data_IF_214617997208
#
_entry.id   IF_214617997208
#
_cell.length_a   1.000
_cell.length_b   1.000
_cell.length_c   1.000
_cell.angle_alpha   90.00
_cell.angle_beta   90.00
_cell.angle_gamma   90.00
#
_symmetry.space_group_name_H-M   'P 1'
#
loop_
_entity.id
_entity.type
_entity.pdbx_description
1 polymer ?
#
# COMPACT_ATOMS: atom_id res chain seq x y z
N UNK A 1 15.15 38.45 -22.96
CA UNK A 1 14.47 37.68 -21.55
C UNK A 1 13.02 36.75 -21.32
N UNK A 2 12.92 36.54 -22.80
CA UNK A 2 12.09 35.14 -22.86
C UNK A 2 12.83 33.85 -23.43
N UNK A 3 14.05 33.79 -23.38
CA UNK A 3 14.32 32.30 -23.63
C UNK A 3 14.56 31.35 -22.62
N UNK A 4 15.61 32.54 -21.35
CA UNK A 4 15.53 32.04 -20.15
C UNK A 4 14.40 31.30 -19.12
N UNK A 5 13.39 31.85 -19.44
CA UNK A 5 11.61 31.11 -18.76
C UNK A 5 11.61 30.05 -19.70
N UNK A 6 11.45 30.14 -21.00
CA UNK A 6 11.12 29.22 -21.87
C UNK A 6 12.15 27.67 -21.62
N UNK A 7 13.25 27.68 -21.17
CA UNK A 7 14.29 26.61 -21.20
C UNK A 7 14.22 26.33 -19.76
N UNK A 8 13.44 27.01 -18.50
CA UNK A 8 13.43 26.57 -17.38
C UNK A 8 11.68 25.95 -17.10
N UNK A 9 11.15 26.12 -18.27
CA UNK A 9 9.92 25.24 -18.46
C UNK A 9 9.79 23.95 -18.93
N UNK A 10 10.66 23.96 -19.71
CA UNK A 10 10.72 22.44 -20.42
C UNK A 10 11.77 21.57 -19.42
N UNK A 11 12.72 21.96 -18.90
CA UNK A 11 13.31 21.27 -17.32
C UNK A 11 12.19 20.80 -16.36
N UNK A 12 11.62 21.83 -16.26
CA UNK A 12 10.26 21.19 -15.15
C UNK A 12 9.27 19.75 -15.58
N UNK A 13 8.84 20.08 -16.90
CA UNK A 13 8.01 19.03 -17.66
C UNK A 13 8.98 17.96 -17.89
N UNK A 14 10.28 18.13 -18.03
CA UNK A 14 10.65 17.09 -18.63
C UNK A 14 11.31 16.12 -16.87
N UNK A 15 11.73 16.76 -15.97
CA UNK A 15 11.85 15.80 -14.99
C UNK A 15 10.11 15.66 -14.09
N UNK A 16 9.23 16.01 -14.32
CA UNK A 16 7.94 15.55 -13.89
C UNK A 16 7.52 14.48 -14.95
N UNK A 17 7.63 14.13 -15.93
CA UNK A 17 7.32 13.25 -16.56
C UNK A 17 8.46 12.19 -16.46
N UNK A 18 9.21 12.22 -15.80
CA UNK A 18 10.12 10.97 -15.61
C UNK A 18 9.90 10.73 -13.74
N UNK A 19 9.66 11.76 -13.16
CA UNK A 19 9.20 11.22 -12.08
C UNK A 19 7.74 10.43 -12.49
N UNK A 20 6.94 10.82 -13.18
CA UNK A 20 5.34 10.63 -13.43
C UNK A 20 5.55 8.86 -13.60
N UNK A 21 6.65 8.47 -14.69
CA UNK A 21 6.80 6.94 -15.23
C UNK A 21 7.29 6.66 -14.18
N UNK A 22 8.47 7.20 -13.35
CA UNK A 22 9.17 6.30 -12.38
C UNK A 22 8.07 5.93 -11.00
N UNK A 23 7.46 7.10 -10.93
CA UNK A 23 6.40 6.44 -9.37
C UNK A 23 5.30 5.41 -9.79
N UNK A 24 5.04 5.62 -11.76
CA UNK A 24 4.07 4.60 -11.81
C UNK A 24 4.78 2.81 -12.27
N UNK A 25 5.87 2.93 -12.51
CA UNK A 25 6.74 0.95 -12.88
C UNK A 25 7.05 0.95 -11.56
N UNK A 26 7.13 2.16 -10.45
CA UNK A 26 7.43 1.32 -9.00
C UNK A 26 6.40 1.30 -7.93
N UNK A 27 5.06 2.01 -8.50
CA UNK A 27 4.05 1.33 -7.80
C UNK A 27 3.68 0.15 -8.15
N UNK A 28 3.51 0.07 -9.53
CA UNK A 28 3.01 -1.48 -9.92
C UNK A 28 3.56 -2.59 -9.75
N UNK A 29 5.38 -2.49 -9.47
CA UNK A 29 6.20 -3.47 -8.95
C UNK A 29 5.63 -3.50 -6.91
N UNK A 30 5.66 -2.73 -6.71
CA UNK A 30 5.08 -2.87 -5.52
C UNK A 30 3.62 -3.90 -4.99
N UNK A 31 2.98 -2.92 -5.64
CA UNK A 31 2.07 -3.87 -6.08
C UNK A 31 1.80 -5.41 -6.20
N UNK A 32 2.07 -5.61 -7.02
CA UNK A 32 2.88 -7.01 -7.26
C UNK A 32 3.18 -7.77 -6.33
N UNK A 33 4.32 -7.53 -6.41
CA UNK A 33 4.80 -8.23 -5.15
C UNK A 33 4.54 -8.01 -3.61
N UNK A 34 3.76 -6.75 -3.46
CA UNK A 34 3.13 -6.44 -2.20
C UNK A 34 1.72 -7.84 -2.27
N UNK A 35 1.17 -7.89 -3.11
CA UNK A 35 0.03 -8.83 -2.96
C UNK A 35 0.29 -10.22 -3.13
N UNK A 36 1.54 -10.83 -3.71
CA UNK A 36 1.67 -11.62 -3.99
C UNK A 36 2.41 -12.59 -2.20
N UNK A 37 2.95 -11.19 -1.69
CA UNK A 37 3.59 -11.66 -0.58
C UNK A 37 2.65 -11.64 0.61
N UNK A 38 1.84 -10.76 0.61
CA UNK A 38 0.60 -10.46 1.49
C UNK A 38 -0.64 -12.03 1.30
N UNK A 39 -1.04 -12.28 0.00
CA UNK A 39 -1.49 -13.55 -0.48
C UNK A 39 -0.77 -14.90 0.54
N UNK A 40 0.46 -15.16 -0.38
CA UNK A 40 1.62 -15.78 0.53
C UNK A 40 1.71 -15.95 1.87
N UNK A 41 1.16 -15.27 2.80
CA UNK A 41 1.61 -14.68 3.94
C UNK A 41 -0.04 -15.16 5.06
N UNK A 42 -0.96 -14.67 3.83
CA UNK A 42 -2.07 -15.30 4.24
C UNK A 42 -2.72 -17.07 3.84
N UNK A 43 -1.91 -17.37 3.06
CA UNK A 43 -1.79 -18.81 2.92
C UNK A 43 -1.14 -19.20 3.89
N UNK A 44 -0.37 -19.00 4.34
CA UNK A 44 0.81 -19.86 5.31
C UNK A 44 0.23 -19.86 6.98
N UNK A 45 0.29 -18.71 6.67
CA UNK A 45 -0.50 -18.22 8.27
C UNK A 45 -2.09 -19.09 8.58
N UNK A 46 -2.53 -19.43 7.54
CA UNK A 46 -3.95 -20.11 7.92
C UNK A 46 -3.90 -21.40 8.24
N UNK A 47 -2.64 -21.84 7.95
CA UNK A 47 -2.93 -23.23 8.45
C UNK A 47 -3.18 -23.79 9.74
N UNK A 48 -3.57 -24.79 10.04
CA UNK A 48 -3.71 -24.59 11.25
C UNK A 48 -3.54 -25.34 12.46
N UNK A 49 -2.33 -25.89 12.14
CA UNK A 49 -0.89 -26.15 12.69
C UNK A 49 -0.19 -24.50 13.23
N UNK A 50 -0.54 -23.53 12.57
CA UNK A 50 0.01 -22.10 12.86
C UNK A 50 -1.07 -21.59 13.73
N UNK A 51 -2.25 -20.99 13.53
CA UNK A 51 -3.58 -21.20 14.31
C UNK A 51 -3.56 -20.91 15.56
N UNK A 52 -2.32 -22.18 16.31
CA UNK A 52 -2.36 -22.50 17.50
C UNK A 52 -1.80 -20.93 18.29
N UNK A 53 -0.94 -20.40 17.71
CA UNK A 53 -0.04 -18.99 18.05
C UNK A 53 -0.76 -18.21 17.93
N UNK A 54 -1.37 -17.38 19.13
CA UNK A 54 -1.55 -16.14 19.18
C UNK A 54 -1.04 -14.75 18.21
N UNK A 55 0.41 -14.96 18.03
CA UNK A 55 1.52 -14.15 17.30
C UNK A 55 1.07 -14.34 15.71
N UNK A 56 1.21 -15.86 15.19
CA UNK A 56 0.83 -15.70 13.81
C UNK A 56 -0.93 -15.36 13.20
N UNK A 57 -1.65 -15.38 14.28
CA UNK A 57 -3.16 -14.98 14.22
C UNK A 57 -2.86 -13.28 13.77
N UNK A 58 -2.10 -13.10 14.94
CA UNK A 58 -1.88 -11.09 14.91
C UNK A 58 -1.24 -10.51 13.38
N UNK A 59 -0.18 -11.54 12.62
CA UNK A 59 0.62 -11.74 11.86
C UNK A 59 -0.88 -11.82 10.84
N UNK A 60 -0.99 -12.86 10.59
CA UNK A 60 -2.67 -12.68 9.64
C UNK A 60 -3.46 -11.66 9.39
N UNK A 61 -3.88 -10.82 10.59
CA UNK A 61 -4.90 -9.69 10.54
C UNK A 61 -3.87 -8.38 9.47
N UNK A 62 -2.33 -8.47 10.59
CA UNK A 62 -1.83 -7.35 9.49
C UNK A 62 -1.65 -7.37 8.16
N UNK A 63 -1.68 -9.01 8.13
CA UNK A 63 -1.10 -9.27 6.08
C UNK A 63 -2.62 -8.76 5.57
N UNK A 64 -3.93 -9.21 5.92
CA UNK A 64 -5.09 -8.96 5.24
C UNK A 64 -5.28 -7.52 5.64
N UNK A 65 -5.08 -6.54 6.59
CA UNK A 65 -5.36 -5.29 6.70
C UNK A 65 -4.15 -4.44 5.56
N UNK A 66 -2.89 -4.92 5.81
CA UNK A 66 -1.90 -4.68 4.78
C UNK A 66 -2.38 -5.30 3.07
N UNK A 67 -3.36 -6.05 2.75
CA UNK A 67 -3.97 -6.28 1.07
C UNK A 67 -4.71 -5.48 0.75
N UNK A 68 -5.86 -4.83 2.15
CA UNK A 68 -6.46 -3.97 1.88
C UNK A 68 -6.01 -2.73 1.63
N UNK A 69 -4.86 -2.47 2.41
CA UNK A 69 -4.32 -1.01 2.02
C UNK A 69 -3.94 -1.02 0.93
N UNK A 70 -3.42 -1.96 -0.03
CA UNK A 70 -2.92 -1.88 -1.29
C UNK A 70 -4.07 -2.25 -2.51
N UNK A 71 -4.94 -2.58 -2.28
CA UNK A 71 -6.20 -2.50 -3.29
C UNK A 71 -6.66 -1.28 -2.96
N UNK A 72 -7.08 -0.75 -2.11
CA UNK A 72 -7.44 0.39 -1.94
C UNK A 72 -6.48 1.64 -2.44
N UNK A 73 -5.16 1.03 -2.46
CA UNK A 73 -4.52 2.42 -2.81
C UNK A 73 -3.77 2.40 -3.95
N UNK A 74 -3.94 1.75 -4.84
CA UNK A 74 -3.29 1.53 -6.10
C UNK A 74 -4.39 0.92 -7.13
N UNK A 75 -6.09 0.52 -6.64
CA UNK A 75 -6.85 0.01 -7.80
C UNK A 75 -7.35 1.46 -8.53
N UNK A 76 -6.90 2.71 -7.82
CA UNK A 76 -7.82 4.03 -8.43
C UNK A 76 -6.57 4.42 -9.42
N UNK A 77 -5.40 4.07 -9.40
CA UNK A 77 -4.09 4.08 -10.03
C UNK A 77 -4.24 3.36 -11.03
N UNK A 78 -4.59 2.31 -11.33
CA UNK A 78 -4.65 1.03 -12.33
C UNK A 78 -6.19 1.65 -12.65
N UNK A 79 -7.16 2.01 -12.77
CA UNK A 79 -8.40 1.97 -12.87
C UNK A 79 -8.24 3.65 -13.65
N UNK A 80 -8.03 4.49 -13.28
CA UNK A 80 -7.42 5.71 -13.44
C UNK A 80 -6.88 5.71 -15.36
N UNK A 81 -5.60 4.42 -15.22
CA UNK A 81 -5.22 3.97 -16.82
C UNK A 81 -6.03 3.21 -17.42
N UNK A 82 -7.30 3.02 -17.48
CA UNK A 82 -8.68 1.70 -18.58
C UNK A 82 -9.82 2.70 -18.58
N UNK A 83 -10.23 3.28 -17.71
CA UNK A 83 -11.95 4.14 -18.55
C UNK A 83 -12.19 5.07 -17.23
N UNK A 84 -12.04 6.30 -17.54
CA UNK A 84 -13.39 7.42 -16.82
C UNK A 84 -12.61 8.03 -15.51
N UNK A 85 -12.32 8.85 -15.69
CA UNK A 85 -11.76 9.77 -13.95
C UNK A 85 -13.12 9.69 -13.29
N UNK A 86 -13.54 8.58 -12.63
CA UNK A 86 -14.45 8.38 -11.62
C UNK A 86 -14.19 8.98 -10.10
N UNK A 87 -12.24 9.64 -10.23
CA UNK A 87 -11.83 10.26 -8.95
C UNK A 87 -12.31 11.53 -8.84
N UNK A 88 -12.65 12.08 -10.15
CA UNK A 88 -13.12 13.41 -10.53
C UNK A 88 -14.59 13.32 -10.40
N UNK A 89 -15.22 12.58 -10.38
CA UNK A 89 -16.96 12.60 -10.18
C UNK A 89 -17.40 12.25 -8.79
N UNK A 90 -16.52 11.82 -7.95
CA UNK A 90 -16.45 11.97 -6.43
C UNK A 90 -15.77 12.13 -5.49
N UNK A 91 -15.36 13.10 -5.23
CA UNK A 91 -14.75 14.15 -4.03
C UNK A 91 -14.73 13.19 -2.99
N UNK A 92 -15.51 12.47 -2.16
CA UNK A 92 -15.55 11.52 -1.27
C UNK A 92 -15.10 10.33 -1.48
N UNK A 93 -15.12 9.93 -2.54
CA UNK A 93 -14.31 8.60 -2.60
C UNK A 93 -12.70 8.94 -2.52
N UNK A 94 -12.26 9.93 -2.57
CA UNK A 94 -10.91 10.41 -2.85
C UNK A 94 -10.10 10.59 -1.48
N UNK A 95 -11.45 11.26 -0.86
CA UNK A 95 -11.35 11.47 0.95
C UNK A 95 -11.18 10.47 1.67
N UNK A 96 -12.35 9.23 1.15
CA UNK A 96 -11.80 8.02 1.83
C UNK A 96 -11.15 7.16 1.70
N UNK A 97 -10.51 7.61 0.28
CA UNK A 97 -9.33 6.41 0.01
C UNK A 97 -8.09 6.81 0.96
N UNK A 98 -7.48 8.38 0.90
CA UNK A 98 -6.77 8.76 1.98
C UNK A 98 -6.71 8.57 3.44
N UNK A 99 -8.20 8.22 4.11
CA UNK A 99 -8.28 8.30 5.32
C UNK A 99 -8.41 6.20 5.12
N UNK A 100 -9.07 5.28 4.58
CA UNK A 100 -8.67 4.00 4.41
C UNK A 100 -7.08 3.29 4.23
N UNK A 101 -6.27 4.00 3.55
CA UNK A 101 -5.18 3.91 3.05
C UNK A 101 -4.30 4.51 4.54
N UNK A 102 -4.67 5.47 5.69
CA UNK A 102 -3.68 5.46 6.56
C UNK A 102 -4.41 4.62 7.40
N UNK A 103 -5.29 4.25 8.17
CA UNK A 103 -6.07 3.95 9.14
C UNK A 103 -5.37 2.28 8.89
N UNK A 104 -5.80 1.39 7.94
CA UNK A 104 -5.02 -0.01 7.29
C UNK A 104 -3.85 -0.21 7.63
N UNK A 105 -3.03 1.18 7.27
CA UNK A 105 -1.49 1.07 7.13
C UNK A 105 -1.03 0.83 8.71
N UNK A 106 -1.52 1.91 9.61
CA UNK A 106 -1.52 1.98 11.09
C UNK A 106 -1.50 0.55 11.88
N UNK A 107 -3.23 0.57 11.21
CA UNK A 107 -3.95 -1.11 12.40
C UNK A 107 -2.44 -2.18 11.60
N UNK A 108 -1.88 -2.46 10.41
CA UNK A 108 -1.18 -3.35 10.08
C UNK A 108 0.31 -3.46 11.11
N UNK A 109 0.71 -1.95 10.95
CA UNK A 109 1.94 -1.89 11.87
C UNK A 109 1.67 -1.57 13.67
N UNK A 110 0.84 -1.54 13.94
CA UNK A 110 0.03 -1.76 15.52
C UNK A 110 0.01 -3.33 15.61
N UNK A 111 -0.46 -4.20 14.83
CA UNK A 111 -0.70 -5.60 15.10
C UNK A 111 0.49 -6.58 14.71
N UNK A 112 1.55 -5.79 13.77
CA UNK A 112 3.10 -6.26 14.12
C UNK A 112 3.85 -5.84 15.48
N UNK A 113 3.35 -4.75 16.28
CA UNK A 113 4.20 -4.32 17.46
C UNK A 113 3.86 -5.09 18.44
N UNK A 114 2.57 -5.61 18.31
CA UNK A 114 1.67 -6.70 19.61
C UNK A 114 1.95 -8.19 19.18
N UNK A 115 2.25 -8.43 18.21
CA UNK A 115 2.71 -9.61 17.94
C UNK A 115 4.12 -9.41 17.98
N UNK A 116 5.25 -8.84 18.24
CA UNK A 116 6.90 -8.40 18.31
C UNK A 116 6.59 -8.39 20.26
N UNK A 117 5.84 -7.98 20.58
CA UNK A 117 5.46 -7.94 21.91
C UNK A 117 4.84 -8.42 22.51
N UNK A 118 4.45 -9.90 21.92
CA UNK A 118 3.40 -11.27 22.60
C UNK A 118 4.72 -12.07 22.80
N UNK A 119 5.25 -12.17 21.44
CA UNK A 119 6.93 -13.39 21.37
C UNK A 119 8.09 -13.28 22.60
N UNK A 120 8.23 -11.47 22.79
CA UNK A 120 9.06 -10.85 23.84
C UNK A 120 8.58 -11.91 25.22
N UNK A 121 7.39 -11.09 25.26
CA UNK A 121 6.82 -12.12 26.61
C UNK A 121 7.22 -12.90 26.79
N UNK A 122 6.84 -14.05 25.93
CA UNK A 122 6.78 -15.80 25.85
C UNK A 122 7.92 -16.31 25.87
N UNK A 123 9.14 -15.22 25.47
CA UNK A 123 10.56 -15.62 25.66
C UNK A 123 11.55 -15.00 26.97
N UNK A 124 11.02 -14.18 27.47
CA UNK A 124 11.54 -13.51 29.02
C UNK A 124 10.90 -14.42 29.94
N UNK A 125 9.77 -15.42 29.83
CA UNK A 125 9.08 -16.43 30.71
C UNK A 125 9.91 -17.42 30.76
#
# INVERSE_FOLDING_TARGET
>A
MSSSSLSSADQILTLNNIVTQTNRYFATFIFIFGCVGNILNIFVLSQKTLRSNPCAILFLYSSIAALISLIAGLSPRVLSSITIDLSDTVRWICKMRGFTLFTFRAIAFWLIMLATIDRWLLSSM
#
